data_IF_228020347496
#
_entry.id   IF_228020347496
#
_cell.length_a   1.000
_cell.length_b   1.000
_cell.length_c   1.000
_cell.angle_alpha   90.00
_cell.angle_beta   90.00
_cell.angle_gamma   90.00
#
_symmetry.space_group_name_H-M   'P 1'
#
loop_
_entity.id
_entity.type
_entity.pdbx_description
1 polymer ?
#
# COMPACT_ATOMS: atom_id res chain seq x y z
N UNK A 1 6.53 9.60 1.58
CA UNK A 1 5.83 7.59 1.03
C UNK A 1 4.44 7.36 1.96
N UNK A 2 4.09 6.16 1.65
CA UNK A 2 3.16 5.39 2.71
C UNK A 2 2.66 4.22 1.72
N UNK A 3 1.42 3.83 2.08
CA UNK A 3 0.43 2.97 1.34
C UNK A 3 -0.91 3.21 1.23
N UNK A 4 -1.47 2.90 -0.05
CA UNK A 4 -2.86 3.30 -0.50
C UNK A 4 -3.64 1.83 -0.86
N UNK A 5 -4.67 1.27 0.03
CA UNK A 5 -5.26 0.08 -0.05
C UNK A 5 -6.35 0.31 -0.56
N UNK A 6 -7.31 -0.68 -1.12
CA UNK A 6 -8.62 -0.27 -2.19
C UNK A 6 -9.51 -1.40 -1.35
N UNK A 7 -10.58 -0.74 -1.10
CA UNK A 7 -11.76 -2.03 -0.45
C UNK A 7 -12.90 -1.57 -1.73
N UNK A 8 -13.71 -2.25 -1.76
CA UNK A 8 -15.39 -2.05 -2.05
C UNK A 8 -15.66 -1.56 -1.43
N UNK A 9 -17.18 -0.42 -1.25
CA UNK A 9 -18.10 0.36 -0.74
C UNK A 9 -19.08 -1.22 -1.04
N UNK A 10 -20.07 -1.13 -0.49
CA UNK A 10 -21.54 -1.99 -0.48
C UNK A 10 -22.24 -1.83 -1.75
N UNK A 11 -21.82 -0.86 -2.34
CA UNK A 11 -22.12 -1.12 -3.93
C UNK A 11 -21.41 -0.93 -4.98
N UNK A 12 -20.12 -1.54 -4.48
CA UNK A 12 -18.64 -1.80 -5.07
C UNK A 12 -17.94 -0.78 -6.02
N UNK A 13 -17.97 0.81 -5.53
CA UNK A 13 -17.20 1.51 -5.70
C UNK A 13 -16.13 1.45 -5.04
N UNK A 14 -15.16 1.83 -5.66
CA UNK A 14 -13.84 1.79 -5.14
C UNK A 14 -13.83 2.72 -4.05
N UNK A 15 -13.53 2.44 -2.55
CA UNK A 15 -12.97 3.34 -1.44
C UNK A 15 -11.39 3.10 -1.17
N UNK A 16 -10.81 4.39 -0.94
CA UNK A 16 -9.44 4.50 -0.47
C UNK A 16 -9.37 4.54 0.70
N UNK A 17 -7.89 3.52 1.39
CA UNK A 17 -7.52 3.85 2.72
C UNK A 17 -6.26 4.14 2.30
N UNK A 18 -5.65 5.08 3.02
CA UNK A 18 -4.49 5.68 2.87
C UNK A 18 -3.58 6.03 4.02
N UNK A 19 -2.30 5.47 4.23
CA UNK A 19 -1.26 5.73 5.16
C UNK A 19 -0.13 6.13 4.98
N UNK A 20 -0.11 7.51 5.66
CA UNK A 20 0.76 8.65 4.55
C UNK A 20 1.79 8.80 5.83
N UNK A 21 3.58 8.81 5.46
CA UNK A 21 4.61 9.46 6.35
C UNK A 21 4.42 10.42 5.44
N UNK A 22 4.62 11.70 6.26
CA UNK A 22 5.44 13.00 5.73
C UNK A 22 5.81 14.14 6.33
N UNK A 23 6.58 15.04 6.27
CA UNK A 23 7.39 16.03 6.98
C UNK A 23 5.92 16.75 7.61
N UNK A 24 5.76 17.09 9.28
CA UNK A 24 4.87 17.19 9.68
C UNK A 24 4.50 19.11 9.32
N UNK A 25 5.33 19.53 8.48
CA UNK A 25 5.25 20.85 7.98
C UNK A 25 4.45 20.87 6.74
N UNK A 26 4.39 19.55 5.94
CA UNK A 26 3.58 19.53 4.72
C UNK A 26 2.40 18.70 5.20
N UNK A 27 2.15 18.39 6.73
CA UNK A 27 0.60 17.65 6.53
C UNK A 27 -0.17 18.12 5.78
N UNK A 28 -0.46 19.47 6.64
CA UNK A 28 -1.65 20.52 6.17
C UNK A 28 -2.03 20.64 4.58
N UNK A 29 -0.68 21.18 3.93
CA UNK A 29 -1.13 20.80 2.56
C UNK A 29 -1.66 19.47 2.06
N UNK A 30 -1.14 18.24 2.26
CA UNK A 30 -1.27 16.98 1.85
C UNK A 30 -2.98 16.66 2.23
N UNK A 31 -3.88 17.29 3.41
CA UNK A 31 -4.93 16.61 3.52
C UNK A 31 -5.49 17.81 2.44
N UNK A 32 -5.33 19.05 2.55
CA UNK A 32 -5.91 19.72 1.55
C UNK A 32 -5.27 19.52 -0.04
N UNK A 33 -4.94 18.80 -0.57
CA UNK A 33 -4.83 18.43 -2.16
C UNK A 33 -5.61 17.26 -1.68
N UNK A 34 -5.50 16.30 -1.07
CA UNK A 34 -6.35 14.93 -1.15
C UNK A 34 -7.56 15.26 -1.23
N UNK A 35 -8.34 16.30 0.23
CA UNK A 35 -9.56 16.20 -0.12
C UNK A 35 -10.21 17.14 -1.13
N UNK A 36 -9.25 18.02 -1.92
CA UNK A 36 -9.80 18.74 -3.56
C UNK A 36 -10.14 17.85 -3.98
N UNK A 37 -9.00 16.83 -4.18
CA UNK A 37 -9.08 15.67 -5.44
C UNK A 37 -10.63 14.96 -4.83
N UNK A 38 -10.69 14.63 -3.60
CA UNK A 38 -11.77 13.75 -3.16
C UNK A 38 -13.16 14.27 -3.46
N UNK A 39 -13.23 15.90 -3.27
CA UNK A 39 -14.72 16.70 -3.67
C UNK A 39 -14.21 16.67 -5.17
N UNK A 40 -13.90 16.70 -6.16
CA UNK A 40 -13.55 17.01 -7.51
C UNK A 40 -14.79 16.66 -8.10
N UNK A 41 -14.94 15.59 -7.88
CA UNK A 41 -16.37 14.75 -8.04
C UNK A 41 -17.45 15.39 -7.35
N UNK A 42 -18.83 15.41 -7.79
CA UNK A 42 -20.20 16.10 -6.88
C UNK A 42 -19.65 16.53 -5.55
N UNK A 43 -18.71 17.41 -5.29
CA UNK A 43 -18.09 18.20 -4.40
C UNK A 43 -19.36 19.41 -3.59
N UNK A 44 -20.74 19.02 -4.17
CA UNK A 44 -21.38 20.04 -3.74
C UNK A 44 -22.68 19.26 -3.56
N UNK A 45 -22.74 17.46 -3.36
CA UNK A 45 -23.91 16.92 -3.25
C UNK A 45 -24.09 16.76 -1.66
N UNK A 46 -24.98 16.90 -1.17
CA UNK A 46 -25.31 16.95 0.24
C UNK A 46 -24.74 15.74 1.09
N UNK A 47 -23.81 16.45 2.00
CA UNK A 47 -23.32 15.49 2.93
C UNK A 47 -21.78 15.39 2.51
N UNK A 48 -21.46 15.99 0.66
CA UNK A 48 -20.00 15.54 0.41
C UNK A 48 -18.81 15.78 1.13
N UNK A 49 -19.03 16.83 2.24
CA UNK A 49 -17.84 17.64 2.76
C UNK A 49 -17.16 16.93 3.96
N UNK A 50 -18.32 16.58 4.69
CA UNK A 50 -18.14 15.25 5.29
C UNK A 50 -18.08 14.06 5.21
N UNK A 51 -18.14 13.27 4.43
CA UNK A 51 -18.38 11.86 3.77
C UNK A 51 -17.13 11.80 2.49
N UNK A 52 -16.97 12.59 2.24
CA UNK A 52 -15.93 11.72 0.96
C UNK A 52 -14.60 12.01 1.43
N UNK A 53 -14.39 12.92 2.48
CA UNK A 53 -12.76 13.01 2.42
C UNK A 53 -13.12 12.71 4.28
N UNK A 54 -11.65 12.18 5.10
CA UNK A 54 -11.75 12.03 6.65
C UNK A 54 -10.13 11.80 6.40
N UNK A 55 -9.55 12.67 7.32
CA UNK A 55 -7.95 12.67 7.81
C UNK A 55 -8.05 12.61 9.44
N UNK A 56 -7.17 11.56 9.55
CA UNK A 56 -6.73 11.35 11.38
C UNK A 56 -5.32 11.30 11.20
N UNK A 57 -4.62 11.90 12.57
CA UNK A 57 -3.44 11.95 12.57
C UNK A 57 -3.13 10.63 13.63
N UNK A 58 -2.02 9.91 13.14
CA UNK A 58 -1.93 8.41 13.48
C UNK A 58 -1.07 9.09 14.76
N UNK A 59 -0.63 8.50 16.00
CA UNK A 59 0.23 8.36 17.03
C UNK A 59 1.13 6.97 16.65
N UNK A 60 2.05 6.97 17.40
CA UNK A 60 3.23 5.99 17.10
C UNK A 60 2.38 4.44 17.61
N UNK A 61 3.02 3.49 16.71
CA UNK A 61 2.23 2.12 16.91
C UNK A 61 1.20 2.14 15.65
N UNK A 62 0.12 3.09 15.96
CA UNK A 62 -1.09 3.00 15.36
C UNK A 62 -0.75 2.86 13.54
N UNK A 63 -0.07 2.79 13.26
CA UNK A 63 0.13 3.00 11.66
C UNK A 63 0.68 1.21 11.23
N UNK A 64 1.54 0.46 11.96
CA UNK A 64 1.76 -0.69 11.49
C UNK A 64 0.23 -1.41 11.64
N UNK A 65 -0.01 -1.43 13.03
CA UNK A 65 -1.57 -2.02 13.41
C UNK A 65 -2.53 -1.52 12.13
N UNK A 66 -2.62 -0.86 11.98
CA UNK A 66 -3.54 0.28 10.98
C UNK A 66 -3.84 -0.63 8.83
N UNK A 67 -2.15 -0.61 9.03
CA UNK A 67 -2.20 -1.35 7.55
C UNK A 67 -2.39 -3.00 7.88
N UNK A 68 -2.23 -3.25 8.73
CA UNK A 68 -2.32 -4.90 8.67
C UNK A 68 -3.44 -4.90 9.33
N UNK A 69 -4.33 -4.53 10.04
CA UNK A 69 -5.75 -4.26 10.05
C UNK A 69 -6.67 -4.76 8.70
N UNK A 70 -6.02 -3.60 7.52
CA UNK A 70 -6.75 -3.61 6.51
C UNK A 70 -6.09 -4.56 5.25
N UNK A 71 -4.53 -5.22 5.62
CA UNK A 71 -3.81 -6.32 4.83
C UNK A 71 -5.01 -7.85 4.48
N UNK A 72 -5.23 -7.91 6.21
CA UNK A 72 -5.65 -9.06 7.03
C UNK A 72 -6.95 -8.97 6.22
N UNK A 73 -7.66 -7.87 6.33
CA UNK A 73 -8.99 -8.23 5.90
C UNK A 73 -9.34 -8.40 4.10
N UNK A 74 -8.09 -8.07 3.60
CA UNK A 74 -8.57 -8.20 2.15
C UNK A 74 -7.87 -8.99 1.05
N UNK A 75 -6.57 -10.35 2.01
CA UNK A 75 -6.21 -11.21 1.55
C UNK A 75 -6.74 -12.42 1.99
N UNK A 76 -6.54 -12.61 3.32
CA UNK A 76 -6.59 -13.71 3.63
C UNK A 76 -7.96 -14.33 5.03
N UNK A 77 -8.27 -12.81 5.80
CA UNK A 77 -9.50 -13.39 6.88
C UNK A 77 -8.91 -14.03 7.85
N UNK A 78 -7.59 -14.34 7.55
CA UNK A 78 -6.60 -15.02 8.42
C UNK A 78 -6.54 -14.25 9.95
N UNK A 79 -7.01 -15.08 11.02
CA UNK A 79 -6.92 -15.12 12.57
C UNK A 79 -9.19 -14.17 12.47
N UNK A 80 -10.12 -14.39 11.39
CA UNK A 80 -11.07 -13.93 11.41
C UNK A 80 -12.45 -15.39 11.50
N UNK A 81 -11.55 -16.43 11.71
CA UNK A 81 -12.69 -17.64 11.94
C UNK A 81 -13.69 -17.51 12.96
N UNK A 82 -15.15 -17.72 12.95
CA UNK A 82 -15.99 -17.50 13.33
C UNK A 82 -16.07 -15.96 13.91
N UNK A 83 -15.47 -14.75 13.36
CA UNK A 83 -15.87 -13.21 13.20
C UNK A 83 -17.02 -12.75 12.17
N UNK A 84 -17.92 -12.27 12.58
CA UNK A 84 -18.92 -11.64 11.59
C UNK A 84 -18.82 -10.84 11.83
N UNK A 85 -18.84 -9.91 10.24
CA UNK A 85 -18.70 -8.42 9.64
C UNK A 85 -19.82 -8.05 10.54
N UNK A 86 -19.66 -7.10 11.51
CA UNK A 86 -20.84 -6.11 12.09
C UNK A 86 -21.73 -5.33 10.62
N UNK A 87 -21.29 -5.09 10.01
CA UNK A 87 -22.38 -4.36 8.66
C UNK A 87 -23.36 -5.39 7.98
N UNK A 88 -22.81 -6.29 7.66
CA UNK A 88 -23.31 -7.19 6.71
C UNK A 88 -23.88 -8.61 7.77
N UNK A 89 -23.22 -8.65 8.62
CA UNK A 89 -23.72 -10.09 9.49
C UNK A 89 -22.99 -11.51 8.89
N UNK A 90 -22.39 -10.89 7.32
CA UNK A 90 -21.69 -12.35 6.67
C UNK A 90 -19.88 -12.70 7.56
N UNK A 91 -19.64 -13.86 7.33
CA UNK A 91 -18.54 -14.73 7.44
C UNK A 91 -17.53 -13.83 7.05
N UNK A 92 -16.62 -13.06 7.78
CA UNK A 92 -15.50 -11.86 7.14
C UNK A 92 -14.26 -12.98 5.99
N UNK A 93 -14.87 -14.07 6.08
CA UNK A 93 -13.91 -15.22 5.26
C UNK A 93 -14.26 -14.91 4.06
N UNK A 94 -15.79 -15.33 3.47
CA UNK A 94 -16.94 -14.30 2.32
C UNK A 94 -16.26 -13.11 1.75
N UNK A 95 -15.88 -12.39 2.95
CA UNK A 95 -15.79 -11.11 2.64
C UNK A 95 -14.71 -10.68 1.58
N UNK A 96 -13.44 -11.46 2.37
CA UNK A 96 -12.23 -11.63 1.61
C UNK A 96 -12.12 -12.25 0.24
N UNK A 97 -12.64 -13.17 -0.15
CA UNK A 97 -13.29 -13.71 -1.27
C UNK A 97 -13.92 -12.75 -2.22
N UNK A 98 -14.71 -11.97 -2.07
CA UNK A 98 -15.65 -11.45 -2.61
C UNK A 98 -14.49 -10.23 -2.97
N UNK A 99 -14.14 -9.68 -2.48
CA UNK A 99 -13.30 -8.51 -2.39
C UNK A 99 -12.10 -8.82 -3.61
N UNK A 100 -11.70 -9.74 -3.39
CA UNK A 100 -10.13 -10.87 -3.98
C UNK A 100 -10.89 -10.70 -5.65
N UNK A 101 -12.75 -11.42 -5.98
CA UNK A 101 -13.21 -11.05 -6.92
C UNK A 101 -13.42 -9.86 -7.53
N UNK A 102 -14.18 -9.06 -6.84
CA UNK A 102 -14.27 -7.54 -7.14
C UNK A 102 -13.13 -6.99 -7.52
N UNK A 103 -11.68 -6.97 -7.01
CA UNK A 103 -10.54 -6.18 -7.17
C UNK A 103 -9.84 -7.00 -8.89
N UNK A 104 -10.01 -8.37 -8.56
CA UNK A 104 -9.81 -9.00 -9.97
C UNK A 104 -10.36 -8.47 -11.37
N UNK A 105 -11.95 -8.20 -11.25
CA UNK A 105 -12.77 -7.98 -12.05
C UNK A 105 -12.52 -6.82 -12.45
N UNK A 106 -12.00 -5.93 -11.94
CA UNK A 106 -11.69 -4.82 -12.51
C UNK A 106 -10.76 -3.97 -12.00
N UNK A 107 -9.32 -4.91 -12.14
CA UNK A 107 -8.37 -5.10 -12.41
C UNK A 107 -7.55 -3.65 -11.65
N UNK A 108 -7.94 -3.92 -10.10
CA UNK A 108 -7.59 -2.96 -8.83
C UNK A 108 -6.36 -3.43 -8.42
N UNK A 109 -5.55 -2.67 -8.88
CA UNK A 109 -4.29 -3.25 -7.27
C UNK A 109 -4.70 -2.83 -6.39
N UNK A 110 -5.01 -3.79 -5.07
CA UNK A 110 -5.63 -3.51 -4.12
C UNK A 110 -4.75 -2.90 -2.70
N UNK A 111 -3.14 -3.21 -3.15
CA UNK A 111 -2.18 -2.63 -2.31
C UNK A 111 -1.22 -2.00 -3.47
N UNK A 112 -0.68 -0.44 -3.00
CA UNK A 112 0.01 0.40 -3.79
C UNK A 112 0.60 1.16 -2.90
N UNK A 113 2.42 1.08 -3.16
CA UNK A 113 2.99 1.52 -2.21
C UNK A 113 2.97 3.19 -3.02
N UNK A 114 3.22 4.22 -1.90
CA UNK A 114 3.54 5.62 -2.71
C UNK A 114 4.71 6.34 -2.22
N UNK A 115 5.98 6.80 -3.10
CA UNK A 115 7.32 7.01 -2.69
C UNK A 115 8.08 5.86 -2.10
N UNK A 116 7.70 4.66 -2.08
CA UNK A 116 8.65 3.55 -2.28
C UNK A 116 9.08 2.93 -3.20
N UNK A 117 10.10 2.50 -3.20
CA UNK A 117 10.25 1.25 -4.53
C UNK A 117 9.66 0.13 -4.90
N UNK A 118 9.49 -0.15 -6.30
CA UNK A 118 8.52 -1.17 -6.67
C UNK A 118 8.16 -2.26 -6.18
N UNK A 119 7.02 -3.07 -5.81
CA UNK A 119 7.41 -4.50 -5.65
C UNK A 119 7.73 -5.33 -6.82
N UNK A 120 7.14 -4.44 -7.72
CA UNK A 120 7.83 -5.71 -9.34
C UNK A 120 9.40 -6.03 -9.04
N UNK A 121 10.34 -4.78 -8.75
CA UNK A 121 11.42 -4.79 -8.54
C UNK A 121 11.82 -5.65 -7.16
N UNK A 122 11.40 -5.68 -6.43
CA UNK A 122 11.48 -6.30 -4.99
C UNK A 122 11.23 -8.10 -5.72
N UNK A 123 10.31 -8.34 -6.35
CA UNK A 123 10.17 -9.86 -7.22
C UNK A 123 11.00 -10.37 -7.74
N UNK A 124 11.12 -9.12 -8.78
CA UNK A 124 12.21 -9.91 -9.87
C UNK A 124 13.60 -10.16 -9.07
N UNK A 125 14.32 -9.38 -8.50
CA UNK A 125 15.53 -9.91 -7.77
C UNK A 125 15.80 -10.82 -6.79
N UNK A 126 13.99 -11.17 -6.42
CA UNK A 126 14.03 -12.61 -5.54
C UNK A 126 13.86 -13.68 -6.09
N UNK A 127 14.07 -13.47 -8.05
CA UNK A 127 14.17 -14.88 -8.88
C UNK A 127 15.01 -15.09 -9.06
N UNK A 128 16.15 -14.18 -8.62
CA UNK A 128 17.31 -14.54 -9.14
C UNK A 128 18.41 -15.67 -8.18
N UNK A 129 19.60 -16.33 -8.84
CA UNK A 129 19.65 -17.34 -7.98
C UNK A 129 20.42 -16.73 -6.57
N UNK A 130 20.24 -17.65 -5.31
CA UNK A 130 19.99 -17.07 -4.39
C UNK A 130 21.46 -17.85 -3.80
N UNK A 131 22.34 -16.78 -3.31
CA UNK A 131 23.93 -17.51 -2.32
C UNK A 131 25.04 -17.00 -3.62
N UNK A 132 24.47 -16.62 -4.73
CA UNK A 132 25.38 -16.06 -6.07
C UNK A 132 25.30 -14.65 -5.70
N UNK A 133 26.28 -14.62 -5.92
CA UNK A 133 26.61 -12.73 -6.07
C UNK A 133 26.08 -12.62 -7.81
N UNK A 134 25.72 -11.65 -8.40
CA UNK A 134 25.38 -10.71 -9.79
C UNK A 134 26.30 -9.18 -9.42
N UNK A 135 27.06 -9.24 -8.73
CA UNK A 135 27.97 -8.34 -8.95
C UNK A 135 28.95 -8.14 -10.16
N UNK A 136 29.75 -9.20 -10.18
CA UNK A 136 30.25 -9.47 -11.64
C UNK A 136 29.37 -9.18 -13.11
N UNK A 137 28.39 -9.14 -12.75
CA UNK A 137 27.19 -9.20 -14.25
C UNK A 137 26.81 -7.50 -14.44
N UNK A 138 26.22 -7.11 -13.09
CA UNK A 138 26.17 -5.82 -12.99
C UNK A 138 26.70 -4.81 -12.09
N UNK A 139 26.64 -4.63 -10.98
CA UNK A 139 27.68 -3.95 -9.65
C UNK A 139 27.17 -4.23 -8.38
N UNK A 140 28.25 -3.92 -7.73
CA UNK A 140 27.85 -4.03 -6.00
C UNK A 140 26.19 -3.18 -5.58
N UNK A 141 25.66 -2.14 -6.10
CA UNK A 141 24.98 -1.61 -5.69
C UNK A 141 23.72 -2.30 -6.20
N UNK A 142 23.48 -3.13 -7.38
CA UNK A 142 22.26 -4.17 -7.35
C UNK A 142 22.80 -5.24 -6.91
N UNK A 143 23.91 -5.82 -6.49
CA UNK A 143 24.07 -6.60 -5.77
C UNK A 143 23.23 -6.54 -4.41
N UNK A 144 23.73 -4.96 -3.53
CA UNK A 144 23.22 -5.11 -2.54
C UNK A 144 21.33 -5.01 -2.50
N UNK A 145 21.10 -4.65 -3.63
CA UNK A 145 19.32 -4.25 -3.44
C UNK A 145 18.81 -6.14 -3.76
N UNK A 146 19.90 -6.77 -4.46
CA UNK A 146 19.04 -8.20 -4.46
C UNK A 146 19.24 -9.23 -3.36
N UNK A 147 20.46 -9.09 -2.55
CA UNK A 147 20.91 -9.40 -1.37
C UNK A 147 19.92 -9.05 -0.33
N UNK A 148 19.45 -7.78 -0.05
CA UNK A 148 18.47 -7.12 0.72
C UNK A 148 17.26 -7.68 0.26
N UNK A 149 16.81 -7.77 -1.34
CA UNK A 149 15.43 -8.14 -1.42
C UNK A 149 15.81 -9.67 -0.58
N UNK A 150 16.77 -10.65 -1.66
CA UNK A 150 16.84 -11.90 -1.51
C UNK A 150 16.42 -12.27 0.32
N UNK A 151 17.21 -11.78 1.60
CA UNK A 151 16.97 -12.16 2.83
C UNK A 151 15.81 -11.50 3.55
N UNK A 152 15.29 -10.90 2.76
CA UNK A 152 12.90 -10.57 3.46
C UNK A 152 13.92 -9.12 3.70
N UNK A 153 15.28 -8.26 4.14
CA UNK A 153 15.10 -7.16 4.68
C UNK A 153 14.61 -6.33 3.72
N UNK A 154 13.48 -5.23 3.83
CA UNK A 154 12.71 -4.54 3.17
C UNK A 154 13.43 -3.45 3.51
N UNK A 155 13.98 -3.06 4.76
CA UNK A 155 13.97 -1.75 5.25
C UNK A 155 15.34 -1.65 4.61
N UNK A 156 16.25 -2.38 4.60
CA UNK A 156 17.34 -2.55 3.66
C UNK A 156 17.26 -2.20 2.40
N UNK A 157 16.17 -3.22 1.55
CA UNK A 157 15.92 -2.99 -0.12
C UNK A 157 15.48 -1.19 0.00
N UNK A 158 14.97 -0.77 1.09
CA UNK A 158 14.21 0.43 0.45
C UNK A 158 16.11 1.77 0.22
N UNK A 159 16.87 0.92 1.29
CA UNK A 159 17.91 2.09 1.53
C UNK A 159 19.07 1.97 -0.11
N UNK A 160 19.11 0.37 0.04
CA UNK A 160 19.95 0.16 -1.09
C UNK A 160 18.84 0.74 -2.68
N UNK A 161 17.96 0.75 -2.52
CA UNK A 161 17.59 1.42 -3.81
C UNK A 161 17.10 2.98 -3.81
N UNK A 162 18.17 3.85 -2.45
CA UNK A 162 18.33 4.77 -2.54
C UNK A 162 17.13 5.74 -1.58
N UNK A 163 16.55 4.71 -0.86
CA UNK A 163 15.65 5.53 0.44
C UNK A 163 13.85 5.29 -0.63
N UNK A 164 12.99 6.18 0.70
CA UNK A 164 12.20 6.58 0.33
C UNK A 164 11.93 8.22 -0.48
N UNK A 165 10.64 8.03 -1.22
CA UNK A 165 10.30 9.14 -2.13
C UNK A 165 11.79 9.67 -3.17
N UNK A 166 12.75 8.37 -3.45
CA UNK A 166 13.70 8.98 -4.30
C UNK A 166 13.01 8.61 -5.94
N UNK A 167 13.25 9.50 -6.71
CA UNK A 167 12.87 9.77 -8.26
C UNK A 167 12.86 8.48 -8.95
N UNK A 168 12.02 7.71 -9.74
CA UNK A 168 12.45 6.58 -10.29
C UNK A 168 13.21 6.02 -10.98
N UNK A 169 14.07 7.39 -11.68
CA UNK A 169 14.77 7.34 -12.35
C UNK A 169 16.79 7.25 -11.66
N UNK A 170 16.18 7.47 -10.50
CA UNK A 170 17.39 7.58 -9.55
C UNK A 170 17.24 6.26 -9.01
N UNK A 171 16.40 5.50 -8.52
CA UNK A 171 16.56 4.27 -8.04
C UNK A 171 17.72 3.16 -8.67
N UNK A 172 17.84 2.41 -7.80
CA UNK A 172 19.14 1.73 -8.48
C UNK A 172 18.97 0.55 -9.69
N UNK A 173 17.76 -0.24 -9.02
CA UNK A 173 17.25 -1.05 -9.84
C UNK A 173 15.41 -0.85 -10.30
N UNK A 174 15.49 -0.80 -11.36
CA UNK A 174 14.11 -0.81 -12.34
C UNK A 174 14.06 -2.04 -12.97
N UNK A 175 12.55 -1.89 -13.03
CA UNK A 175 11.74 -2.76 -13.68
C UNK A 175 10.73 -2.37 -14.85
#
# INVERSE_FOLDING_TARGET
YGLRVVEPHHDGTPHWHMMLFCNPRQRNQIIEIMRRYALKEDGDERGAARNRFQAKHLNRGGAAGYIAKYISKNIDGYALDGQLDNDTGRPLKDTAAAVTAWASTWRIPQFKTVGLPTMGAYRELRKLPRGVSIADEFDERVEAARAAADSGDFALYISAQGGANVPRDCQTVRV
#
